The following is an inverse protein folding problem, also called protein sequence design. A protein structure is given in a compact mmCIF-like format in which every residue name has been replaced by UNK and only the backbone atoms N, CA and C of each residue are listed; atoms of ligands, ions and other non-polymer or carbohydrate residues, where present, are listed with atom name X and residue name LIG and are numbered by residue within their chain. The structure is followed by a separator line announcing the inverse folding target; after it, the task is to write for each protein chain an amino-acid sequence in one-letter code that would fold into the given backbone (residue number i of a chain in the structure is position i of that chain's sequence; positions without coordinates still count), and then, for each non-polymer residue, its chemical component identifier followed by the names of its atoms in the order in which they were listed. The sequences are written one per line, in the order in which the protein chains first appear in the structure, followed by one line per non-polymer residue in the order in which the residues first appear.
data_IF_996531126529
#
_entry.id   IF_996531126529
#
_cell.length_a   1.000
_cell.length_b   1.000
_cell.length_c   1.000
_cell.angle_alpha   90.00
_cell.angle_beta   90.00
_cell.angle_gamma   90.00
#
_symmetry.space_group_name_H-M   'P 1'
#
loop_
_entity.id
_entity.type
_entity.pdbx_description
1 polymer ?
#
# COMPACT_ATOMS: atom_id res chain seq x y z
N UNK A 1 35.84 27.89 -42.70
CA UNK A 1 35.66 27.31 -41.69
C UNK A 1 34.87 27.54 -40.44
N UNK A 2 33.46 26.95 -40.71
CA UNK A 2 32.38 26.56 -39.96
C UNK A 2 32.51 25.55 -38.38
N UNK A 3 32.50 25.92 -37.58
CA UNK A 3 32.54 24.91 -36.73
C UNK A 3 31.09 24.72 -36.41
N UNK A 4 30.41 23.31 -36.56
CA UNK A 4 29.81 22.57 -35.93
C UNK A 4 29.27 22.64 -34.53
N UNK A 5 29.01 23.52 -33.97
CA UNK A 5 28.82 23.11 -32.41
C UNK A 5 27.45 22.03 -32.10
N UNK A 6 27.41 20.84 -32.16
CA UNK A 6 27.33 19.09 -31.61
C UNK A 6 26.02 19.49 -30.25
N UNK A 7 24.99 20.09 -30.39
CA UNK A 7 24.08 19.75 -29.32
C UNK A 7 23.79 18.83 -28.77
N UNK A 8 24.54 18.33 -27.67
CA UNK A 8 24.21 17.28 -27.47
C UNK A 8 22.18 17.38 -26.61
N UNK A 9 21.70 16.70 -27.02
CA UNK A 9 20.12 17.05 -26.57
C UNK A 9 20.26 15.76 -25.57
N UNK A 10 20.39 16.11 -24.07
CA UNK A 10 20.05 14.75 -23.15
C UNK A 10 18.88 14.80 -23.02
N UNK A 11 18.20 14.24 -23.24
CA UNK A 11 16.47 13.90 -23.18
C UNK A 11 16.38 12.95 -21.27
N UNK A 12 16.12 13.96 -20.85
CA UNK A 12 15.85 13.39 -19.34
C UNK A 12 14.02 12.66 -19.44
N UNK A 13 14.31 11.32 -19.62
CA UNK A 13 13.46 10.60 -19.53
C UNK A 13 13.06 10.72 -18.20
N UNK A 14 11.74 11.12 -17.95
CA UNK A 14 11.03 10.89 -16.24
C UNK A 14 11.42 9.45 -16.06
N UNK A 15 12.21 9.54 -14.78
CA UNK A 15 12.01 7.94 -14.26
C UNK A 15 10.85 8.48 -13.43
N UNK A 16 9.90 7.37 -14.24
CA UNK A 16 8.62 6.71 -13.72
C UNK A 16 8.72 6.08 -12.38
N UNK A 17 8.58 6.74 -11.06
CA UNK A 17 8.66 5.95 -9.63
C UNK A 17 7.31 5.25 -10.03
N UNK A 18 7.14 3.61 -10.41
CA UNK A 18 6.24 2.68 -10.41
C UNK A 18 6.87 1.79 -9.42
N UNK A 19 7.75 2.73 -8.59
CA UNK A 19 8.40 1.49 -6.95
C UNK A 19 7.34 0.51 -6.41
N UNK A 20 6.34 1.06 -6.10
CA UNK A 20 5.32 0.55 -5.66
C UNK A 20 3.89 0.03 -5.91
N UNK A 21 3.75 0.40 -7.29
CA UNK A 21 2.16 -0.22 -7.78
C UNK A 21 0.95 0.38 -7.00
N UNK A 22 1.19 1.30 -6.79
CA UNK A 22 -0.38 1.71 -6.15
C UNK A 22 -1.45 1.91 -7.11
N UNK A 23 -1.41 2.58 -8.43
CA UNK A 23 -2.32 2.72 -9.64
C UNK A 23 -2.46 1.32 -9.84
N UNK A 24 -1.90 0.30 -10.38
CA UNK A 24 -2.11 -1.33 -10.97
C UNK A 24 -2.92 -1.86 -10.01
N UNK A 25 -2.53 -1.80 -8.29
CA UNK A 25 -3.14 -2.15 -7.55
C UNK A 25 -4.54 -1.67 -7.29
N UNK A 26 -4.35 -0.24 -7.27
CA UNK A 26 -6.38 0.23 -7.17
C UNK A 26 -6.98 0.30 -8.35
N UNK A 27 -6.30 0.21 -9.45
CA UNK A 27 -7.33 -0.17 -10.78
C UNK A 27 -7.72 -1.98 -10.56
N UNK A 28 -6.79 -2.52 -10.23
CA UNK A 28 -7.37 -4.13 -9.95
C UNK A 28 -8.35 -4.60 -9.10
N UNK A 29 -8.02 -4.22 -7.80
CA UNK A 29 -9.08 -4.43 -6.85
C UNK A 29 -10.22 -2.86 -5.90
N UNK A 30 -10.46 -2.22 -7.60
CA UNK A 30 -11.13 -1.09 -7.18
C UNK A 30 -11.08 -0.14 -6.16
N UNK A 31 -10.02 0.11 -5.69
CA UNK A 31 -9.68 0.86 -4.65
C UNK A 31 -8.59 1.79 -4.55
N UNK A 32 -8.72 3.35 -3.92
CA UNK A 32 -7.70 4.29 -4.36
C UNK A 32 -6.49 4.37 -4.34
N UNK A 33 -5.85 4.81 -5.01
CA UNK A 33 -3.86 4.35 -5.52
C UNK A 33 -3.43 5.25 -4.11
N UNK A 34 -4.30 6.56 -3.59
CA UNK A 34 -4.00 7.36 -2.10
C UNK A 34 -4.50 6.70 -0.89
N UNK A 35 -5.25 5.90 -0.80
CA UNK A 35 -6.06 5.09 0.31
C UNK A 35 -4.86 3.97 0.40
N UNK A 36 -4.08 3.24 -0.51
CA UNK A 36 -2.96 2.42 -0.73
C UNK A 36 -2.13 3.01 -0.38
N UNK A 37 -1.76 3.91 -0.60
CA UNK A 37 -0.04 4.90 -0.13
C UNK A 37 -0.89 5.48 1.69
N UNK A 38 -1.71 5.66 1.56
CA UNK A 38 -1.71 6.09 2.89
C UNK A 38 -1.80 5.00 4.07
N UNK A 39 -2.21 3.78 3.53
CA UNK A 39 -2.10 2.56 3.97
C UNK A 39 -0.53 2.34 4.57
N UNK A 40 0.07 1.78 3.52
CA UNK A 40 1.55 2.02 3.46
C UNK A 40 2.14 2.86 4.28
N UNK A 41 1.83 3.34 4.45
CA UNK A 41 2.79 5.47 4.93
C UNK A 41 2.26 4.70 6.41
N UNK A 42 1.53 4.39 6.84
CA UNK A 42 0.65 4.41 8.17
C UNK A 42 1.32 2.68 8.75
N UNK A 43 1.83 1.69 8.05
CA UNK A 43 2.11 0.77 8.23
C UNK A 43 2.93 -0.04 8.67
N UNK A 44 4.00 1.24 7.37
CA UNK A 44 5.94 0.50 7.61
C UNK A 44 6.28 1.87 7.30
N UNK A 45 5.90 3.10 6.90
CA UNK A 45 6.63 4.20 6.76
C UNK A 45 7.07 4.28 5.55
N UNK A 46 6.43 3.61 4.90
CA UNK A 46 7.37 3.54 3.17
C UNK A 46 8.21 2.45 3.34
N UNK A 47 8.29 1.76 4.30
CA UNK A 47 9.49 0.51 3.72
C UNK A 47 9.32 -0.64 3.31
N UNK A 48 9.78 -1.13 2.41
CA UNK A 48 9.43 -2.51 1.91
C UNK A 48 10.05 -3.84 2.83
N UNK A 49 11.02 -3.34 3.23
CA UNK A 49 11.70 -4.51 4.15
C UNK A 49 11.16 -4.48 4.99
N UNK A 50 10.27 -3.36 5.56
CA UNK A 50 9.92 -3.72 7.07
C UNK A 50 9.54 -5.07 7.68
N UNK A 51 9.99 -5.98 8.88
CA UNK A 51 8.83 -7.33 9.13
C UNK A 51 8.95 -6.56 10.49
N UNK A 52 7.88 -7.35 11.20
CA UNK A 52 7.32 -7.19 12.64
C UNK A 52 7.04 -8.47 13.09
N UNK A 53 7.44 -9.00 14.01
CA UNK A 53 7.02 -10.27 14.73
C UNK A 53 6.22 -9.99 15.99
N UNK A 54 4.62 -9.92 16.42
CA UNK A 54 3.88 -9.57 17.20
C UNK A 54 3.68 -10.66 18.06
N UNK A 55 3.55 -10.25 19.39
CA UNK A 55 3.27 -11.38 20.93
C UNK A 55 2.70 -13.06 20.60
N UNK A 56 1.54 -12.74 19.50
CA UNK A 56 0.87 -13.76 19.61
C UNK A 56 1.37 -14.87 18.55
N UNK A 57 2.47 -14.51 17.98
CA UNK A 57 3.24 -15.46 17.19
C UNK A 57 2.95 -15.18 15.84
N UNK A 58 2.47 -14.26 15.43
CA UNK A 58 2.16 -13.68 13.59
C UNK A 58 3.15 -12.96 13.35
N UNK A 59 3.70 -12.46 12.19
CA UNK A 59 4.45 -12.23 11.18
C UNK A 59 3.85 -10.90 10.52
N UNK A 60 3.95 -9.60 10.06
CA UNK A 60 3.88 -8.45 9.49
C UNK A 60 4.83 -8.77 8.82
N UNK A 61 4.50 -8.38 7.65
CA UNK A 61 5.31 -8.30 6.14
C UNK A 61 5.25 -7.25 5.22
N UNK A 62 6.41 -6.77 5.04
CA UNK A 62 6.58 -6.02 3.55
C UNK A 62 6.17 -4.13 3.77
N UNK A 63 5.76 -3.60 3.04
CA UNK A 63 5.04 -2.51 2.94
C UNK A 63 4.01 -1.91 3.27
N UNK A 64 3.21 -2.71 3.14
CA UNK A 64 1.78 -2.66 3.65
C UNK A 64 1.13 -3.33 4.81
N UNK A 65 2.31 -4.19 5.78
CA UNK A 65 2.48 -5.44 6.98
C UNK A 65 1.37 -6.10 7.14
N UNK A 66 1.82 -6.96 5.83
CA UNK A 66 0.71 -8.41 5.72
C UNK A 66 1.02 -8.91 6.30
N UNK A 67 -0.29 -9.54 7.56
CA UNK A 67 -0.23 -10.58 8.30
C UNK A 67 0.04 -11.91 8.02
N UNK A 68 0.59 -12.49 8.51
CA UNK A 68 0.70 -14.39 8.64
C UNK A 68 -0.61 -14.84 8.40
N UNK A 69 -1.32 -14.38 9.20
CA UNK A 69 -3.07 -14.92 9.22
C UNK A 69 -3.32 -15.32 7.83
N UNK A 70 -2.95 -14.18 6.38
CA UNK A 70 -3.39 -14.64 5.30
C UNK A 70 -2.63 -15.74 4.64
N UNK A 71 -0.99 -16.09 5.34
CA UNK A 71 -0.50 -16.77 4.41
C UNK A 71 -1.33 -17.92 3.64
N UNK A 72 -2.28 -18.74 3.77
CA UNK A 72 -2.46 -19.84 3.50
C UNK A 72 -3.83 -19.49 2.23
N UNK A 73 -4.11 -18.24 2.26
CA UNK A 73 -5.14 -17.48 1.44
C UNK A 73 -4.25 -17.07 -0.04
N UNK A 74 -3.10 -16.75 0.34
CA UNK A 74 -2.27 -16.11 -0.51
C UNK A 74 -1.71 -16.88 -1.19
N UNK A 75 -1.71 -18.28 -0.56
CA UNK A 75 -0.31 -19.19 -1.17
C UNK A 75 0.39 -18.86 -1.39
N UNK A 76 1.46 -19.46 -2.73
CA UNK A 76 2.90 -19.08 -3.42
C UNK A 76 2.88 -17.57 -3.26
N UNK A 77 2.10 -16.74 -3.37
CA UNK A 77 1.78 -15.12 -3.07
C UNK A 77 3.03 -15.02 -1.73
N UNK A 78 2.52 -15.45 -0.89
CA UNK A 78 2.98 -15.06 0.32
C UNK A 78 4.70 -15.34 0.41
N UNK A 79 5.05 -16.23 -0.16
CA UNK A 79 6.84 -16.35 -0.23
C UNK A 79 7.21 -15.25 -1.22
N UNK A 80 6.94 -14.31 -2.03
CA UNK A 80 6.98 -13.32 -2.89
C UNK A 80 6.48 -11.82 -2.11
N UNK A 81 6.05 -11.53 -0.36
CA UNK A 81 6.03 -10.18 0.20
C UNK A 81 6.90 -9.13 0.30
N UNK A 82 8.40 -9.53 -0.02
CA UNK A 82 9.60 -8.94 0.31
C UNK A 82 9.48 -7.96 -1.42
N UNK A 83 9.13 -7.76 -2.27
CA UNK A 83 8.60 -7.86 -3.55
C UNK A 83 7.63 -6.45 -3.30
N UNK A 84 8.04 -4.98 -3.49
CA UNK A 84 7.08 -4.05 -3.06
C UNK A 84 5.70 -4.12 -3.87
N UNK A 85 5.91 -4.19 -4.95
CA UNK A 85 4.73 -4.50 -5.83
C UNK A 85 3.72 -5.84 -5.34
N UNK A 86 4.25 -6.92 -5.52
CA UNK A 86 3.91 -8.05 -5.18
C UNK A 86 2.94 -8.03 -3.64
N UNK A 87 3.07 -6.66 -2.58
CA UNK A 87 3.09 -6.85 -1.10
C UNK A 87 2.23 -5.95 -1.33
N UNK A 88 1.71 -4.84 -2.13
CA UNK A 88 0.94 -3.66 -2.32
C UNK A 88 -0.38 -4.62 -3.18
N UNK A 89 -0.26 -5.20 -4.33
CA UNK A 89 -1.34 -5.91 -4.34
C UNK A 89 -2.03 -7.33 -3.38
N UNK A 90 -1.23 -7.18 -2.54
CA UNK A 90 -1.54 -8.29 -1.66
C UNK A 90 -2.46 -7.66 -0.72
N UNK A 91 -2.40 -6.48 -0.25
CA UNK A 91 -2.50 -5.61 0.51
C UNK A 91 -3.69 -4.82 0.05
N UNK A 92 -3.86 -4.71 -1.52
CA UNK A 92 -5.21 -4.42 -1.86
C UNK A 92 -5.94 -5.21 -2.26
N UNK A 93 -5.85 -6.56 -2.52
CA UNK A 93 -6.57 -7.66 -2.00
C UNK A 93 -7.12 -7.92 -0.86
N UNK A 94 -6.51 -7.79 0.11
CA UNK A 94 -7.03 -7.56 1.91
C UNK A 94 -8.00 -6.63 2.14
N UNK A 95 -7.86 -5.50 1.34
CA UNK A 95 -8.60 -3.56 1.70
C UNK A 95 -10.14 -4.28 0.94
N UNK A 96 -9.55 -5.06 -0.31
CA UNK A 96 -11.07 -5.24 -1.13
C UNK A 96 -12.18 -6.41 -0.48
N UNK A 97 -11.50 -7.25 0.27
CA UNK A 97 -12.11 -8.23 1.04
C UNK A 97 -13.10 -7.42 2.08
N UNK A 98 -12.39 -6.19 3.10
CA UNK A 98 -12.78 -5.28 4.12
C UNK A 98 -13.94 -4.75 3.35
N UNK A 99 -13.84 -3.86 1.98
CA UNK A 99 -14.91 -3.14 1.05
C UNK A 99 -16.02 -4.47 0.76
N UNK A 100 -15.62 -5.56 0.87
CA UNK A 100 -16.93 -6.81 0.40
C UNK A 100 -17.75 -6.48 1.58
N UNK A 101 -17.27 -6.54 2.34
CA UNK A 101 -18.49 -6.87 4.06
C UNK A 101 -18.45 -5.49 4.68
N UNK A 102 -17.64 -4.52 4.04
CA UNK A 102 -18.43 -3.22 4.84
C UNK A 102 -18.42 -2.07 3.99
N UNK A 103 -18.84 -2.49 2.43
CA UNK A 103 -19.05 -1.40 1.64
C UNK A 103 -17.60 -0.74 1.44
N UNK A 104 -17.86 0.31 0.86
CA UNK A 104 -16.80 1.19 0.56
C UNK A 104 -16.68 2.91 1.19
N UNK A 105 -16.89 2.65 2.56
CA UNK A 105 -16.76 3.18 3.42
C UNK A 105 -15.49 3.03 4.70
N UNK A 106 -15.25 3.88 5.66
CA UNK A 106 -14.07 4.16 6.65
C UNK A 106 -13.93 3.00 7.55
N UNK A 107 -15.16 2.38 7.92
CA UNK A 107 -15.15 1.25 8.11
C UNK A 107 -14.25 0.21 7.57
N UNK A 108 -14.67 -0.06 6.22
CA UNK A 108 -13.51 -1.09 5.49
C UNK A 108 -12.64 -0.99 5.96
N UNK A 109 -12.28 0.43 5.64
CA UNK A 109 -10.56 1.07 6.16
C UNK A 109 -10.01 0.32 7.01
N UNK A 110 -10.52 0.91 8.20
CA UNK A 110 -10.43 0.51 9.36
C UNK A 110 -10.44 -0.68 9.70
N UNK A 111 -11.31 -1.93 9.35
CA UNK A 111 -10.90 -3.52 8.79
C UNK A 111 -9.89 -3.94 8.48
N UNK A 112 -9.20 -3.05 7.50
CA UNK A 112 -7.80 -3.68 6.95
C UNK A 112 -6.92 -3.75 8.41
N UNK A 113 -6.98 -3.23 9.71
CA UNK A 113 -5.86 -3.66 10.81
C UNK A 113 -6.59 -4.68 11.56
N UNK A 114 -8.09 -4.11 11.62
CA UNK A 114 -9.08 -4.72 12.84
C UNK A 114 -10.56 -4.93 12.50
N UNK A 115 -11.38 -6.00 12.77
CA UNK A 115 -12.87 -5.66 13.19
C UNK A 115 -13.08 -5.46 14.21
N UNK A 116 -12.48 -4.89 15.20
CA UNK A 116 -12.77 -5.35 16.36
C UNK A 116 -13.34 -3.43 16.80
N UNK A 117 -14.08 -2.61 17.09
CA UNK A 117 -14.82 -1.37 16.31
C UNK A 117 -13.89 -0.64 16.96
N UNK A 118 -13.17 -0.78 17.94
CA UNK A 118 -12.25 0.45 19.08
C UNK A 118 -11.44 0.73 17.98
N UNK A 119 -10.47 -0.40 17.81
CA UNK A 119 -9.03 -0.49 16.89
C UNK A 119 -9.26 -0.21 15.46
N UNK A 120 -10.84 -0.33 14.72
CA UNK A 120 -11.16 -0.39 13.43
C UNK A 120 -11.04 0.73 13.46
N UNK A 121 -11.89 1.96 13.81
CA UNK A 121 -12.67 3.48 14.00
C UNK A 121 -11.01 4.08 14.22
N UNK A 122 -10.42 3.78 15.32
CA UNK A 122 -9.11 4.27 15.33
C UNK A 122 -7.78 4.39 14.49
N UNK A 123 -8.35 3.36 13.79
CA UNK A 123 -7.31 3.14 12.70
C UNK A 123 -7.59 4.17 11.56
N UNK A 124 -8.67 3.85 11.02
CA UNK A 124 -9.94 4.76 9.99
C UNK A 124 -9.74 6.07 10.48
N UNK A 125 -9.50 6.79 11.29
CA UNK A 125 -9.49 8.23 11.89
C UNK A 125 -7.48 8.07 11.50
N UNK A 126 -6.53 7.80 11.84
CA UNK A 126 -5.35 7.70 11.31
C UNK A 126 -5.19 8.04 9.78
N UNK A 127 -5.38 6.90 9.25
CA UNK A 127 -5.77 7.09 7.84
C UNK A 127 -6.00 7.68 7.09
N UNK A 128 -7.42 8.30 7.43
CA UNK A 128 -7.61 10.01 7.46
C UNK A 128 -6.90 11.24 7.18
N UNK A 129 -6.48 10.74 8.54
CA UNK A 129 -5.86 12.18 8.86
C UNK A 129 -3.98 11.99 7.69
N UNK A 130 -3.12 10.61 7.25
CA UNK A 130 -2.35 10.65 7.01
C UNK A 130 -3.07 11.61 5.39
N UNK A 131 -3.91 10.86 4.82
CA UNK A 131 -4.88 11.25 3.77
C UNK A 131 -4.44 12.95 3.36
N UNK A 132 -5.14 13.60 4.61
CA UNK A 132 -5.59 14.89 5.01
C UNK A 132 -4.90 15.95 4.80
N UNK A 133 -2.99 15.30 5.37
CA UNK A 133 -1.63 15.97 5.61
C UNK A 133 -1.23 15.99 3.66
N UNK A 134 -1.76 15.39 3.16
CA UNK A 134 -1.42 14.65 2.00
C UNK A 134 -1.98 15.49 0.92
N UNK A 135 -3.05 15.97 1.42
CA UNK A 135 -4.13 17.24 0.42
C UNK A 135 -5.08 15.94 -0.54
N UNK A 136 -4.96 14.87 -0.01
CA UNK A 136 -5.92 13.78 -0.69
C UNK A 136 -7.40 14.11 -0.45
N UNK A 137 -7.56 14.17 0.97
CA UNK A 137 -9.02 14.89 1.30
C UNK A 137 -9.23 15.57 2.25
N UNK A 138 -10.13 16.53 2.20
CA UNK A 138 -10.38 17.56 2.58
C UNK A 138 -11.03 17.76 4.31
#
# INVERSE_FOLDING_TARGET
MQKLLAVLFISLLPLSSHAFCFEEAGQRYAVSPQLLWAIAKAESSLNPSAVNHNRNGTTDVGLMQVNSLWADQLGPTWDYLHDPCTNVMAGAWILSQCVRDYGYTWQAVGCYHSRTPSHRDAYAGRIAAILKEAGSIR
#
